data_IF_126447300946
#
_entry.id   IF_126447300946
#
_cell.length_a   1.000
_cell.length_b   1.000
_cell.length_c   1.000
_cell.angle_alpha   90.00
_cell.angle_beta   90.00
_cell.angle_gamma   90.00
#
_symmetry.space_group_name_H-M   'P 1'
#
loop_
_entity.id
_entity.type
_entity.pdbx_description
1 polymer ?
#
# COMPACT_ATOMS: atom_id res chain seq x y z
N UNK A 1 -15.24 0.87 -21.14
CA UNK A 1 -15.85 2.17 -19.97
C UNK A 1 -16.68 2.21 -19.16
N UNK A 2 -16.34 1.97 -18.37
CA UNK A 2 -17.12 1.94 -16.75
C UNK A 2 -16.76 3.19 -15.92
N UNK A 3 -17.81 4.52 -15.75
CA UNK A 3 -17.59 5.49 -15.10
C UNK A 3 -17.07 5.52 -13.55
N UNK A 4 -16.36 5.93 -12.91
CA UNK A 4 -16.53 5.57 -11.69
C UNK A 4 -16.74 7.22 -10.76
N UNK A 5 -18.11 7.32 -10.18
CA UNK A 5 -18.73 8.31 -9.67
C UNK A 5 -18.75 8.39 -7.91
N UNK A 6 -18.32 9.36 -7.45
CA UNK A 6 -18.13 9.82 -5.74
C UNK A 6 -17.01 9.56 -4.81
N UNK A 7 -16.68 10.71 -5.05
CA UNK A 7 -15.30 10.86 -4.05
C UNK A 7 -16.45 11.45 -2.51
N UNK A 8 -16.35 11.20 -1.87
CA UNK A 8 -16.86 11.89 -0.50
C UNK A 8 -15.73 12.03 0.47
N UNK A 9 -16.01 13.50 0.33
CA UNK A 9 -15.07 14.23 1.40
C UNK A 9 -15.17 14.22 2.75
N UNK A 10 -14.54 12.98 4.20
CA UNK A 10 -14.90 13.26 5.21
C UNK A 10 -13.30 12.66 5.94
N UNK A 11 -12.29 13.53 5.79
CA UNK A 11 -10.96 13.81 6.90
C UNK A 11 -10.83 12.42 7.31
N UNK A 12 -9.24 12.62 6.63
CA UNK A 12 -8.00 12.38 7.54
C UNK A 12 -7.24 10.19 6.76
N UNK A 13 -8.66 9.66 6.17
CA UNK A 13 -8.25 7.63 6.11
C UNK A 13 -8.28 7.93 4.95
N UNK A 14 -7.75 7.29 3.76
CA UNK A 14 -7.59 7.04 2.65
C UNK A 14 -8.52 5.45 3.07
N UNK A 15 -9.62 4.91 2.57
CA UNK A 15 -10.15 3.38 2.67
C UNK A 15 -9.95 2.90 0.93
N UNK A 16 -9.16 2.34 0.95
CA UNK A 16 -8.86 1.79 -0.47
C UNK A 16 -10.25 0.44 -0.63
N UNK A 17 -10.92 0.78 -1.49
CA UNK A 17 -12.24 -0.48 -1.66
C UNK A 17 -11.99 -1.20 -3.07
N UNK A 18 -11.73 -1.78 -2.95
CA UNK A 18 -11.69 -3.04 -3.86
C UNK A 18 -12.96 -3.98 -3.81
N UNK A 19 -14.11 -3.66 -4.93
CA UNK A 19 -15.32 -4.20 -5.36
C UNK A 19 -15.18 -5.51 -6.10
N UNK A 20 -15.23 -6.55 -5.21
CA UNK A 20 -15.14 -8.11 -5.56
C UNK A 20 -16.16 -8.57 -6.31
N UNK A 21 -16.27 -9.35 -7.78
CA UNK A 21 -17.28 -9.86 -8.72
C UNK A 21 -16.51 -10.70 -8.95
N UNK A 22 -16.33 -12.05 -8.39
CA UNK A 22 -16.31 -13.32 -8.45
C UNK A 22 -14.76 -13.73 -8.75
N UNK A 23 -14.20 -14.21 -7.55
CA UNK A 23 -12.97 -15.31 -7.30
C UNK A 23 -12.53 -16.39 -8.65
N UNK A 24 -11.28 -16.10 -9.04
CA UNK A 24 -10.89 -16.97 -9.64
C UNK A 24 -9.81 -18.11 -9.06
N UNK A 25 -9.48 -18.87 -8.78
CA UNK A 25 -8.88 -19.62 -7.42
C UNK A 25 -7.73 -19.65 -8.12
N UNK A 26 -7.09 -18.68 -8.57
CA UNK A 26 -5.38 -18.63 -9.21
C UNK A 26 -4.70 -17.28 -9.04
N UNK A 27 -5.66 -16.39 -8.83
CA UNK A 27 -5.21 -14.88 -8.61
C UNK A 27 -5.20 -14.64 -7.06
N UNK A 28 -3.50 -14.17 -6.55
CA UNK A 28 -3.41 -13.33 -5.37
C UNK A 28 -4.27 -13.03 -4.72
N UNK A 29 -4.54 -13.04 -3.63
CA UNK A 29 -5.81 -12.72 -2.41
C UNK A 29 -5.57 -11.28 -2.30
N UNK A 30 -6.60 -10.46 -3.44
CA UNK A 30 -6.63 -8.71 -3.09
C UNK A 30 -7.02 -8.37 -1.78
N UNK A 31 -6.30 -7.66 -1.00
CA UNK A 31 -6.21 -7.54 0.14
C UNK A 31 -6.79 -5.90 0.19
N UNK A 32 -7.68 -5.18 0.80
CA UNK A 32 -7.78 -3.68 1.32
C UNK A 32 -6.89 -3.33 2.75
N UNK A 33 -6.26 -2.40 2.46
CA UNK A 33 -5.34 -2.11 3.11
C UNK A 33 -5.48 -0.74 3.44
N UNK A 34 -5.87 0.20 4.52
CA UNK A 34 -5.75 1.71 5.13
C UNK A 34 -4.52 1.51 5.11
N UNK A 35 -3.61 2.71 4.90
CA UNK A 35 -1.96 3.24 5.26
C UNK A 35 -2.14 4.77 5.32
N UNK A 36 -1.82 5.05 6.48
CA UNK A 36 -0.92 6.44 6.87
C UNK A 36 -0.09 7.14 5.63
N UNK A 37 0.05 7.81 5.11
CA UNK A 37 1.22 8.60 3.99
C UNK A 37 1.18 10.52 4.44
N UNK A 38 2.72 10.57 4.65
CA UNK A 38 2.65 12.09 4.79
C UNK A 38 2.02 12.85 3.57
N UNK A 39 1.38 13.91 3.46
CA UNK A 39 0.53 14.69 2.67
C UNK A 39 1.65 14.90 1.05
N UNK A 40 3.15 15.33 1.30
CA UNK A 40 4.07 15.41 0.47
C UNK A 40 4.10 13.69 -0.57
N UNK A 41 4.72 12.92 0.68
CA UNK A 41 4.62 11.65 -0.02
C UNK A 41 3.50 11.22 -0.73
N UNK A 42 2.42 11.10 -0.17
CA UNK A 42 0.99 10.91 -0.83
C UNK A 42 0.64 11.96 -2.62
N UNK A 43 1.29 12.72 -2.37
CA UNK A 43 1.31 13.81 -3.58
C UNK A 43 1.91 13.31 -4.74
N UNK A 44 2.96 12.80 -4.15
CA UNK A 44 4.21 12.19 -4.97
C UNK A 44 3.84 11.36 -6.01
N UNK A 45 3.33 9.83 -5.11
CA UNK A 45 2.93 9.25 -5.36
C UNK A 45 1.65 8.86 -6.36
N UNK A 46 0.87 9.97 -6.33
CA UNK A 46 -0.50 10.45 -6.83
C UNK A 46 0.01 10.64 -8.62
N UNK A 47 0.99 11.62 -8.55
CA UNK A 47 1.72 11.90 -9.78
C UNK A 47 2.38 11.30 -10.24
N UNK A 48 3.00 10.21 -9.59
CA UNK A 48 3.46 9.30 -10.54
C UNK A 48 2.97 8.21 -10.76
N UNK A 49 1.82 7.62 -10.23
CA UNK A 49 0.04 6.95 -10.87
C UNK A 49 -0.28 7.56 -12.20
N UNK A 50 -0.56 8.95 -12.39
CA UNK A 50 -1.03 9.86 -13.23
C UNK A 50 0.11 9.83 -14.46
N UNK A 51 1.24 9.42 -14.46
CA UNK A 51 2.30 9.88 -15.35
C UNK A 51 2.24 8.61 -16.32
N UNK A 52 1.94 7.41 -15.50
CA UNK A 52 2.27 6.03 -15.59
C UNK A 52 0.74 5.44 -16.15
N UNK A 53 -0.03 6.07 -15.91
CA UNK A 53 -1.35 5.31 -16.33
C UNK A 53 -1.45 4.48 -15.22
N UNK A 54 -1.30 4.13 -14.16
CA UNK A 54 -1.30 2.79 -13.18
C UNK A 54 -1.91 3.65 -11.93
N UNK A 55 -2.29 2.60 -10.92
CA UNK A 55 -3.51 3.02 -10.00
C UNK A 55 -2.08 2.84 -8.86
N UNK A 56 -2.47 3.60 -7.95
CA UNK A 56 -1.56 4.42 -6.77
C UNK A 56 -1.25 2.55 -5.97
N UNK A 57 -2.17 1.75 -5.77
CA UNK A 57 -1.78 0.17 -5.42
C UNK A 57 -0.47 -0.11 -6.17
N UNK A 58 -0.34 -0.24 -7.50
CA UNK A 58 0.28 -0.58 -8.52
C UNK A 58 1.97 0.20 -8.24
N UNK A 59 1.79 1.60 -8.38
CA UNK A 59 3.14 2.10 -7.78
C UNK A 59 3.90 1.57 -6.19
N UNK A 60 2.39 1.78 -5.13
CA UNK A 60 3.13 1.37 -3.82
C UNK A 60 4.12 -0.40 -3.66
N UNK A 61 3.17 -1.29 -4.50
CA UNK A 61 3.95 -2.61 -4.80
C UNK A 61 4.76 -2.49 -5.52
N UNK A 62 5.35 -1.59 -6.51
CA UNK A 62 6.49 -1.27 -7.08
C UNK A 62 7.62 -1.01 -6.54
N UNK A 63 7.17 0.22 -6.08
CA UNK A 63 8.45 0.49 -4.92
C UNK A 63 9.13 -0.25 -3.77
N UNK A 64 7.86 -1.24 -3.08
CA UNK A 64 8.42 -2.30 -2.36
C UNK A 64 9.48 -3.45 -3.50
N UNK A 65 8.23 -3.65 -4.37
CA UNK A 65 9.30 -4.49 -4.95
C UNK A 65 11.19 -4.42 -5.02
N UNK A 66 11.08 -2.61 -5.48
CA UNK A 66 11.98 -2.44 -5.72
C UNK A 66 13.47 -2.13 -4.07
N UNK A 67 12.28 -1.99 -3.58
CA UNK A 67 12.92 -0.91 -2.15
C UNK A 67 13.09 -2.42 -1.01
N UNK A 68 12.56 -3.74 -0.81
CA UNK A 68 12.64 -4.71 0.11
C UNK A 68 13.70 -5.36 0.20
N UNK A 69 14.85 -5.24 -0.63
CA UNK A 69 16.03 -6.04 -0.13
C UNK A 69 17.12 -5.26 -0.07
N UNK A 70 16.86 -3.46 -0.15
CA UNK A 70 18.03 -2.86 1.12
C UNK A 70 17.03 -2.80 2.19
N UNK A 71 15.64 -2.75 2.62
CA UNK A 71 15.00 -3.23 3.77
C UNK A 71 14.85 -3.80 4.95
N UNK A 72 15.39 -5.59 3.89
CA UNK A 72 16.07 -6.38 5.06
C UNK A 72 17.39 -6.51 5.22
N UNK A 73 18.03 -5.27 5.15
CA UNK A 73 19.62 -5.15 5.73
C UNK A 73 19.72 -4.48 6.97
N UNK A 74 18.49 -4.15 7.43
CA UNK A 74 18.07 -3.28 8.28
C UNK A 74 18.32 -4.04 9.43
N UNK A 75 18.62 -3.50 10.92
CA UNK A 75 18.49 -5.31 11.64
C UNK A 75 17.00 -4.99 12.63
N UNK A 76 16.59 -5.81 12.59
CA UNK A 76 15.39 -5.98 13.45
C UNK A 76 15.19 -4.98 14.85
N UNK A 77 14.45 -3.98 15.33
CA UNK A 77 14.72 -3.22 15.93
C UNK A 77 13.98 -3.80 17.38
N UNK A 78 13.96 -4.57 17.72
CA UNK A 78 13.75 -5.50 19.02
C UNK A 78 15.13 -6.20 18.82
N UNK A 79 15.75 -6.69 19.50
CA UNK A 79 16.72 -8.12 19.75
C UNK A 79 17.48 -7.47 21.15
N UNK A 80 16.32 -7.17 22.29
CA UNK A 80 17.01 -6.90 23.59
C UNK A 80 15.90 -6.55 24.46
N UNK A 81 14.91 -7.45 24.73
CA UNK A 81 14.02 -8.15 25.71
C UNK A 81 13.74 -9.75 26.00
N UNK A 82 14.69 -10.64 25.41
CA UNK A 82 14.15 -12.19 26.49
C UNK A 82 15.46 -12.02 26.91
N UNK A 83 15.78 -10.84 28.08
CA UNK A 83 16.50 -11.68 29.39
C UNK A 83 16.15 -12.44 29.88
N UNK A 84 16.35 -13.73 29.91
CA UNK A 84 17.03 -14.72 30.87
C UNK A 84 16.05 -14.58 32.65
N UNK A 85 14.96 -15.25 32.39
CA UNK A 85 14.67 -15.65 33.85
C UNK A 85 15.41 -17.27 34.12
N UNK A 86 15.96 -17.23 35.16
CA UNK A 86 16.16 -18.46 35.82
C UNK A 86 15.37 -19.51 36.47
#
# INVERSE_FOLDING_TARGET
MLAFSRIQPTQGAWTVQANSKKADDRQPDKRKQSLYFPEEMLSEIKREALRQDRSLSWIVQQAWRIARDEIKKFPSINLDTDVVED
#
